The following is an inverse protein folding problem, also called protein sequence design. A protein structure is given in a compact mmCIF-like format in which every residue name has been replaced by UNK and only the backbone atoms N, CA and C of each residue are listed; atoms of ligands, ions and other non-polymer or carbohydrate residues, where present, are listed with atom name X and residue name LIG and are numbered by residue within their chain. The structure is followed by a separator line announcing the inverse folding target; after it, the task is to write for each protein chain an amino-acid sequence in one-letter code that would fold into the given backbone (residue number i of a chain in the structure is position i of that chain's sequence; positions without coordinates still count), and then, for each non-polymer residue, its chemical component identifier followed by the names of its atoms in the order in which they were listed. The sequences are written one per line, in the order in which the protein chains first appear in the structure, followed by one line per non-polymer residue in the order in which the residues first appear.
data_IF_066570267771
#
_entry.id   IF_066570267771
#
_cell.length_a   1.000
_cell.length_b   1.000
_cell.length_c   1.000
_cell.angle_alpha   90.00
_cell.angle_beta   90.00
_cell.angle_gamma   90.00
#
_symmetry.space_group_name_H-M   'P 1'
#
loop_
_entity.id
_entity.type
_entity.pdbx_description
1 polymer ?
#
# COMPACT_ATOMS: atom_id res chain seq x y z
N UNK A 1 13.99 10.15 25.89
CA UNK A 1 13.14 9.20 26.90
C UNK A 1 11.81 8.61 25.98
N UNK A 2 11.34 9.29 24.83
CA UNK A 2 10.22 8.65 24.44
C UNK A 2 10.91 7.32 23.43
N UNK A 3 12.11 7.43 22.87
CA UNK A 3 12.04 6.23 22.39
C UNK A 3 12.76 4.67 22.88
N UNK A 4 13.53 5.59 24.50
CA UNK A 4 13.55 4.27 25.25
C UNK A 4 12.27 3.75 25.65
N UNK A 5 11.50 4.07 25.69
CA UNK A 5 9.99 3.84 26.42
C UNK A 5 9.29 3.09 25.26
N UNK A 6 9.26 3.36 24.08
CA UNK A 6 8.68 2.60 22.69
C UNK A 6 9.70 1.22 22.61
N UNK A 7 10.32 1.33 23.02
CA UNK A 7 11.21 0.07 23.23
C UNK A 7 11.37 -0.79 24.35
N UNK A 8 10.27 -0.41 24.81
CA UNK A 8 10.47 -1.12 26.24
C UNK A 8 8.86 -1.67 26.47
N UNK A 9 8.09 -1.13 24.93
CA UNK A 9 6.33 -1.21 25.22
C UNK A 9 5.93 -3.15 25.01
N UNK A 10 6.62 -3.29 24.44
CA UNK A 10 6.48 -5.11 23.96
C UNK A 10 7.01 -5.93 25.29
N UNK A 11 7.88 -5.80 25.69
CA UNK A 11 8.52 -6.51 27.31
C UNK A 11 7.28 -6.09 28.43
N UNK A 12 6.32 -5.33 28.15
CA UNK A 12 4.93 -5.31 29.01
C UNK A 12 3.92 -6.88 28.83
N UNK A 13 4.31 -7.25 27.53
CA UNK A 13 3.20 -8.14 27.04
C UNK A 13 4.00 -9.55 27.46
N UNK A 14 3.24 -10.10 28.60
CA UNK A 14 3.50 -11.48 29.00
C UNK A 14 2.48 -12.62 29.13
N UNK A 15 3.06 -13.44 28.27
CA UNK A 15 1.99 -14.92 28.88
C UNK A 15 1.48 -14.93 30.34
N UNK A 16 0.32 -15.47 30.26
CA UNK A 16 -0.13 -16.41 31.76
C UNK A 16 0.38 -17.58 31.69
N UNK A 17 0.43 -17.56 33.05
CA UNK A 17 1.31 -19.03 33.18
C UNK A 17 0.87 -20.01 32.66
N UNK A 18 1.43 -21.14 31.92
CA UNK A 18 1.70 -22.20 31.22
C UNK A 18 1.43 -21.49 29.79
N UNK A 19 1.16 -20.64 29.35
CA UNK A 19 0.70 -20.02 28.23
C UNK A 19 2.09 -19.76 27.45
N UNK A 20 1.92 -19.25 26.18
CA UNK A 20 2.75 -18.63 25.30
C UNK A 20 2.13 -17.56 24.61
N UNK A 21 2.88 -16.66 24.43
CA UNK A 21 2.25 -15.56 23.30
C UNK A 21 3.35 -16.27 21.61
N UNK A 22 2.47 -15.73 20.99
CA UNK A 22 3.13 -16.54 19.31
C UNK A 22 2.55 -14.87 18.60
N UNK A 23 3.43 -14.19 17.91
CA UNK A 23 3.43 -13.16 17.27
C UNK A 23 3.53 -14.07 15.65
N UNK A 24 2.18 -13.85 14.88
CA UNK A 24 2.67 -13.57 13.45
C UNK A 24 2.42 -12.60 12.61
N UNK A 25 3.04 -12.25 11.73
CA UNK A 25 3.20 -11.17 10.67
C UNK A 25 3.16 -11.68 9.29
N UNK A 26 2.21 -10.56 8.45
CA UNK A 26 1.93 -10.83 6.85
C UNK A 26 3.47 -10.46 6.22
N UNK A 27 4.48 -11.32 6.05
CA UNK A 27 5.55 -10.77 5.36
C UNK A 27 5.00 -9.53 4.14
N UNK A 28 5.75 -8.18 4.03
CA UNK A 28 5.28 -7.68 2.77
C UNK A 28 3.98 -7.64 2.06
N UNK A 29 2.81 -7.64 3.29
CA UNK A 29 1.61 -7.48 2.71
C UNK A 29 0.89 -6.20 1.50
N UNK A 30 1.13 -5.32 1.97
CA UNK A 30 1.09 -4.50 0.64
C UNK A 30 1.59 -4.99 -0.87
N UNK A 31 2.75 -5.01 -0.48
CA UNK A 31 3.65 -5.47 -1.83
C UNK A 31 2.86 -6.89 -2.49
N UNK A 32 2.51 -7.44 -1.66
CA UNK A 32 1.41 -8.86 -2.34
C UNK A 32 0.36 -8.51 -2.84
N UNK A 33 -0.78 -7.40 -1.94
CA UNK A 33 -1.77 -7.53 -2.76
C UNK A 33 -1.95 -6.37 -3.55
N UNK A 34 -0.75 -4.94 -3.90
CA UNK A 34 -0.68 -4.33 -5.17
C UNK A 34 -0.67 -5.13 -6.45
N UNK A 35 0.73 -6.08 -6.07
CA UNK A 35 0.81 -6.87 -7.50
C UNK A 35 -0.32 -7.80 -7.65
N UNK A 36 -1.01 -8.46 -6.46
CA UNK A 36 -1.81 -9.05 -6.95
C UNK A 36 -3.33 -8.27 -7.49
N UNK A 37 -3.63 -7.39 -7.32
CA UNK A 37 -4.41 -6.07 -7.69
C UNK A 37 -4.17 -5.58 -9.20
N UNK A 38 -2.90 -5.89 -9.53
CA UNK A 38 -2.35 -5.18 -10.84
C UNK A 38 -2.44 -6.34 -11.47
N UNK A 39 -2.28 -7.36 -11.21
CA UNK A 39 -1.53 -8.32 -12.07
C UNK A 39 -0.04 -8.36 -12.33
N UNK A 40 0.83 -8.01 -11.43
CA UNK A 40 2.01 -8.21 -11.70
C UNK A 40 2.77 -9.47 -11.76
N UNK A 41 2.67 -10.07 -12.21
CA UNK A 41 2.46 -11.79 -12.62
C UNK A 41 4.37 -11.77 -11.80
N UNK A 42 5.43 -11.42 -12.47
CA UNK A 42 6.82 -11.70 -11.89
C UNK A 42 6.91 -11.14 -10.28
N UNK A 43 6.67 -10.33 -9.61
CA UNK A 43 6.52 -10.02 -8.04
C UNK A 43 5.70 -11.31 -7.19
N UNK A 44 5.05 -11.85 -8.34
CA UNK A 44 3.67 -12.88 -7.65
C UNK A 44 4.71 -14.13 -7.63
N UNK A 45 5.06 -14.25 -8.63
CA UNK A 45 5.86 -15.63 -8.68
C UNK A 45 7.32 -15.43 -7.79
N UNK A 46 7.73 -14.15 -7.60
CA UNK A 46 8.99 -13.89 -6.34
C UNK A 46 8.22 -14.62 -5.28
N UNK A 47 6.77 -14.07 -4.54
CA UNK A 47 6.60 -13.81 -3.51
C UNK A 47 5.73 -16.15 -3.61
N UNK A 48 5.53 -16.74 -4.33
CA UNK A 48 5.51 -18.31 -4.56
C UNK A 48 6.80 -18.94 -4.30
N UNK A 49 7.58 -18.51 -4.87
CA UNK A 49 9.20 -18.83 -4.67
C UNK A 49 9.79 -18.63 -3.64
N UNK A 50 10.44 -17.48 -3.47
CA UNK A 50 11.53 -17.17 -2.68
C UNK A 50 11.29 -16.18 -2.20
N UNK A 51 10.28 -15.30 -1.83
CA UNK A 51 9.83 -13.96 -1.20
C UNK A 51 10.86 -12.88 -1.08
N UNK A 52 12.12 -12.84 -1.73
CA UNK A 52 13.01 -11.82 -1.77
C UNK A 52 12.72 -10.95 -2.57
N UNK A 53 11.63 -10.09 -2.18
CA UNK A 53 11.21 -9.16 -2.91
C UNK A 53 11.92 -7.85 -3.13
N UNK A 54 13.10 -7.28 -2.38
CA UNK A 54 13.96 -6.20 -2.23
C UNK A 54 14.66 -6.68 -2.82
N UNK A 55 15.98 -8.25 -2.74
CA UNK A 55 16.80 -8.45 -3.71
C UNK A 55 16.00 -8.59 -5.11
N UNK A 56 14.92 -9.16 -5.04
CA UNK A 56 14.25 -8.98 -6.55
C UNK A 56 14.35 -7.74 -7.08
N UNK A 57 13.72 -7.29 -7.10
CA UNK A 57 13.40 -5.41 -7.25
C UNK A 57 14.78 -5.05 -7.40
N UNK A 58 16.00 -4.83 -6.78
CA UNK A 58 17.02 -4.18 -6.84
C UNK A 58 17.30 -5.12 -8.13
N UNK A 59 17.67 -6.18 -8.16
CA UNK A 59 17.94 -7.01 -9.24
C UNK A 59 17.41 -6.54 -10.62
N UNK A 60 15.89 -6.61 -10.60
CA UNK A 60 15.43 -6.21 -11.94
C UNK A 60 15.76 -4.67 -12.06
N UNK A 61 16.25 -3.63 -11.01
CA UNK A 61 16.50 -2.38 -11.54
C UNK A 61 17.64 -2.26 -12.12
N UNK A 62 18.63 -2.94 -11.93
CA UNK A 62 20.13 -2.69 -11.57
C UNK A 62 21.18 -3.85 -12.35
N UNK A 63 20.30 -4.72 -12.93
CA UNK A 63 20.74 -5.62 -13.60
C UNK A 63 22.27 -6.15 -13.03
N UNK A 64 21.88 -6.58 -11.60
CA UNK A 64 22.90 -7.53 -10.44
C UNK A 64 21.99 -8.74 -10.56
N UNK A 65 22.66 -9.71 -10.99
CA UNK A 65 22.30 -11.27 -10.75
C UNK A 65 21.65 -11.80 -9.33
N UNK A 66 20.49 -11.71 -8.59
CA UNK A 66 19.54 -12.19 -7.89
C UNK A 66 20.60 -12.87 -6.43
N UNK A 67 21.46 -14.05 -7.30
CA UNK A 67 22.37 -14.78 -6.30
C UNK A 67 23.37 -13.79 -5.88
N UNK A 68 23.83 -13.10 -6.32
CA UNK A 68 25.03 -11.63 -5.83
C UNK A 68 24.19 -10.86 -4.67
N UNK A 69 23.57 -10.82 -4.86
CA UNK A 69 22.42 -9.24 -3.67
C UNK A 69 22.44 -10.75 -2.03
N UNK A 70 23.54 -11.33 -1.94
CA UNK A 70 23.38 -11.83 -0.92
C UNK A 70 23.80 -11.41 0.58
N UNK A 71 23.65 -11.39 1.70
CA UNK A 71 24.46 -11.40 2.85
C UNK A 71 25.64 -11.59 3.05
N UNK A 72 26.52 -10.86 3.25
CA UNK A 72 27.95 -11.26 2.94
C UNK A 72 28.94 -10.80 1.53
N UNK A 73 28.00 -10.17 0.55
CA UNK A 73 27.96 -10.31 -1.26
C UNK A 73 28.52 -8.27 -1.12
N UNK A 74 29.56 -8.33 -1.78
CA UNK A 74 29.34 -7.02 -2.12
C UNK A 74 28.61 -6.25 -2.56
N UNK A 75 27.57 -6.93 -3.15
CA UNK A 75 26.30 -6.45 -4.19
C UNK A 75 25.43 -6.30 -3.09
N UNK A 76 25.77 -6.68 -1.74
CA UNK A 76 24.08 -6.52 -0.43
C UNK A 76 23.48 -5.21 -0.37
N UNK A 77 24.25 -4.65 -0.78
CA UNK A 77 23.71 -2.95 -0.63
C UNK A 77 22.64 -2.41 -1.49
N UNK A 78 22.79 -3.48 -2.83
CA UNK A 78 21.69 -3.35 -3.54
C UNK A 78 20.34 -3.49 -2.95
N UNK A 79 20.57 -4.42 -2.11
CA UNK A 79 19.12 -5.12 -1.48
C UNK A 79 18.35 -3.98 -0.76
N UNK A 80 18.99 -2.51 -0.19
CA UNK A 80 18.37 -1.82 0.52
C UNK A 80 18.31 -0.76 -0.22
N UNK A 81 18.54 -0.32 -1.24
CA UNK A 81 18.36 0.24 -2.72
C UNK A 81 16.55 -0.25 -3.53
N UNK A 82 17.13 -1.66 -3.33
CA UNK A 82 15.39 -2.65 -3.89
C UNK A 82 14.43 -2.32 -3.05
N UNK A 83 14.57 -2.44 -1.14
CA UNK A 83 13.55 -1.93 -0.36
C UNK A 83 13.07 -0.78 -0.27
N UNK A 84 14.19 0.41 -0.60
CA UNK A 84 13.61 1.68 -0.06
C UNK A 84 13.06 2.02 -1.63
N UNK A 85 13.22 1.51 -2.80
CA UNK A 85 12.22 1.59 -3.74
C UNK A 85 11.05 0.85 -3.46
N UNK A 86 10.80 -0.13 -3.35
CA UNK A 86 9.76 -1.13 -3.10
C UNK A 86 8.92 -0.44 -2.37
N UNK A 87 9.11 -0.03 -1.20
CA UNK A 87 8.31 1.27 0.20
C UNK A 87 8.06 2.24 -0.59
N UNK A 88 8.82 3.00 -1.33
CA UNK A 88 8.48 4.38 -1.76
C UNK A 88 7.65 4.82 -3.07
N UNK A 89 8.07 3.83 -4.05
CA UNK A 89 7.40 3.93 -4.95
C UNK A 89 6.27 3.29 -5.61
N UNK A 90 5.59 2.24 -4.77
CA UNK A 90 4.25 1.60 -5.22
C UNK A 90 3.06 2.41 -5.12
N UNK A 91 3.07 3.64 -4.82
CA UNK A 91 1.96 4.35 -4.81
C UNK A 91 2.06 5.92 -5.52
N UNK A 92 2.43 5.10 -6.99
CA UNK A 92 2.81 6.19 -7.61
C UNK A 92 3.82 7.78 -7.45
N UNK A 93 4.99 7.03 -5.88
CA UNK A 93 6.02 8.05 -5.44
C UNK A 93 6.88 8.60 -6.43
N UNK A 94 7.70 9.85 -6.29
CA UNK A 94 8.97 10.22 -6.88
C UNK A 94 9.95 10.32 -5.77
N UNK A 95 10.61 10.70 -6.38
CA UNK A 95 11.99 11.48 -5.92
C UNK A 95 11.85 11.94 -4.29
N UNK A 96 10.71 12.68 -4.48
CA UNK A 96 10.25 13.38 -2.79
C UNK A 96 10.21 11.96 -1.77
N UNK A 97 9.32 11.20 -2.39
CA UNK A 97 8.96 9.60 -1.66
C UNK A 97 9.79 8.79 -0.88
N UNK A 98 11.09 9.11 -2.27
CA UNK A 98 12.45 7.95 -1.76
C UNK A 98 13.06 8.91 -1.05
N UNK A 99 13.62 10.28 -0.92
CA UNK A 99 14.18 10.94 0.23
C UNK A 99 13.42 10.39 1.90
N UNK A 100 12.41 11.08 1.24
CA UNK A 100 11.49 10.46 2.51
C UNK A 100 11.25 9.03 3.21
N UNK A 101 11.85 8.11 2.61
CA UNK A 101 11.81 6.76 2.93
C UNK A 101 13.32 6.07 3.24
N UNK A 102 14.70 7.36 3.34
CA UNK A 102 15.44 7.22 3.77
C UNK A 102 16.50 6.58 2.98
N UNK A 103 16.51 6.90 1.28
CA UNK A 103 17.22 6.72 -0.16
C UNK A 103 18.42 7.37 0.38
N UNK A 104 18.61 8.64 0.46
CA UNK A 104 19.89 9.76 0.51
C UNK A 104 20.73 8.65 2.07
N UNK A 105 19.87 8.23 3.45
CA UNK A 105 20.72 7.28 4.02
C UNK A 105 21.34 5.86 3.78
N UNK A 106 20.59 5.45 2.78
CA UNK A 106 20.83 4.15 2.09
C UNK A 106 21.80 3.97 0.87
N UNK A 107 22.97 5.23 1.42
CA UNK A 107 23.80 5.43 -0.02
C UNK A 107 23.25 5.81 -1.19
N UNK A 108 21.76 6.33 -1.65
CA UNK A 108 21.51 6.93 -2.94
C UNK A 108 21.93 8.15 -3.06
N UNK A 109 22.46 8.96 -4.37
CA UNK A 109 22.44 10.35 -4.90
C UNK A 109 21.03 11.30 -4.81
N UNK A 110 21.11 11.99 -4.64
CA UNK A 110 20.16 12.91 -5.38
C UNK A 110 20.02 12.97 -7.10
N UNK A 111 20.96 12.92 -7.68
CA UNK A 111 21.12 12.69 -8.78
C UNK A 111 20.38 11.36 -9.56
N UNK A 112 20.70 10.20 -8.72
CA UNK A 112 20.58 8.71 -9.57
C UNK A 112 19.40 8.65 -8.90
N UNK A 113 18.30 9.83 -7.94
CA UNK A 113 16.38 9.41 -7.56
C UNK A 113 16.00 9.11 -8.77
N UNK A 114 16.03 10.32 -10.07
CA UNK A 114 15.18 9.89 -10.83
C UNK A 114 14.82 8.82 -12.08
N UNK A 115 16.42 8.44 -12.40
CA UNK A 115 16.41 7.20 -13.01
C UNK A 115 16.08 5.97 -12.01
N UNK A 116 16.48 5.85 -10.67
CA UNK A 116 15.54 4.82 -10.03
C UNK A 116 14.43 4.91 -10.28
N UNK A 117 13.36 5.99 -9.99
CA UNK A 117 11.95 6.24 -10.31
C UNK A 117 11.51 5.46 -11.68
N UNK A 118 12.45 5.51 -12.71
CA UNK A 118 11.76 5.21 -13.96
C UNK A 118 11.84 3.93 -14.44
N UNK A 119 13.24 3.40 -13.94
CA UNK A 119 13.73 2.14 -13.46
C UNK A 119 12.82 0.93 -12.78
N UNK A 120 12.27 1.45 -11.83
CA UNK A 120 11.26 0.88 -11.08
C UNK A 120 9.86 1.11 -11.46
N UNK A 121 9.10 1.87 -12.25
CA UNK A 121 8.04 1.82 -12.75
C UNK A 121 8.64 1.13 -14.27
N UNK A 122 9.21 1.07 -15.07
CA UNK A 122 9.78 -0.08 -15.94
C UNK A 122 9.76 -1.44 -15.68
N UNK A 123 10.35 -1.68 -14.36
CA UNK A 123 9.92 -3.42 -13.78
C UNK A 123 8.81 -3.37 -13.13
N UNK A 124 7.86 -2.46 -13.10
CA UNK A 124 6.31 -3.16 -12.77
C UNK A 124 5.34 -2.07 -13.09
N UNK A 125 5.06 -2.50 -14.61
CA UNK A 125 4.07 -1.46 -15.89
C UNK A 125 2.96 -1.90 -15.35
N UNK A 126 2.42 -3.10 -14.30
CA UNK A 126 0.89 -3.55 -14.29
C UNK A 126 0.66 -2.79 -13.37
N UNK A 127 1.11 -2.62 -12.10
CA UNK A 127 1.18 -1.48 -11.36
C UNK A 127 0.85 -0.28 -11.51
N UNK A 128 1.62 0.19 -12.28
CA UNK A 128 2.01 1.88 -13.16
C UNK A 128 0.47 2.01 -13.83
N UNK A 129 0.08 0.80 -14.20
CA UNK A 129 -1.24 0.81 -15.45
C UNK A 129 -2.14 0.61 -13.93
N UNK A 130 -2.47 -0.06 -12.89
CA UNK A 130 -3.26 0.22 -11.97
C UNK A 130 -3.48 1.35 -11.43
N UNK A 131 -2.78 2.19 -11.07
CA UNK A 131 -2.39 3.98 -11.04
C UNK A 131 -3.76 4.44 -12.06
N UNK A 132 -2.95 4.50 -13.09
CA UNK A 132 -3.81 5.17 -14.07
C UNK A 132 -5.52 4.92 -14.48
N UNK A 133 -5.06 3.50 -14.30
CA UNK A 133 -6.64 2.99 -14.76
C UNK A 133 -7.62 3.08 -13.25
N UNK A 134 -7.20 3.03 -12.21
CA UNK A 134 -8.09 3.49 -11.12
C UNK A 134 -8.62 5.00 -11.17
N UNK A 135 -7.50 6.09 -11.50
CA UNK A 135 -7.57 7.64 -11.80
C UNK A 135 -8.52 7.87 -12.78
N UNK A 136 -8.77 7.10 -13.41
CA UNK A 136 -9.68 7.21 -14.83
C UNK A 136 -10.87 6.51 -14.50
N UNK A 137 -11.10 5.79 -14.27
CA UNK A 137 -12.58 5.15 -13.25
C UNK A 137 -13.07 6.33 -12.11
N UNK A 138 -12.14 6.87 -11.53
CA UNK A 138 -12.47 7.31 -10.53
C UNK A 138 -12.85 8.84 -11.32
N UNK A 139 -12.71 9.27 -12.35
CA UNK A 139 -13.13 10.57 -13.12
C UNK A 139 -14.21 10.10 -13.89
N UNK A 140 -14.10 9.06 -14.63
CA UNK A 140 -15.51 8.96 -14.90
C UNK A 140 -17.43 8.68 -14.10
N UNK A 141 -16.46 8.17 -12.58
CA UNK A 141 -17.87 8.18 -11.81
C UNK A 141 -18.16 9.55 -11.11
N UNK A 142 -16.88 10.51 -10.81
CA UNK A 142 -17.01 12.07 -10.10
C UNK A 142 -18.01 12.78 -11.78
N UNK A 143 -17.85 12.46 -13.06
CA UNK A 143 -18.23 13.62 -14.17
C UNK A 143 -19.26 13.28 -14.74
N UNK A 144 -19.20 11.88 -14.69
CA UNK A 144 -21.24 10.97 -15.41
C UNK A 144 -21.55 10.15 -14.66
N UNK A 145 -21.16 10.16 -12.97
CA UNK A 145 -22.01 9.11 -12.41
C UNK A 145 -22.06 7.49 -12.62
N UNK A 146 -21.53 7.24 -13.86
CA UNK A 146 -21.19 6.04 -14.14
C UNK A 146 -20.37 4.90 -13.66
N UNK A 147 -21.16 3.41 -12.91
CA UNK A 147 -20.60 2.78 -12.79
C UNK A 147 -19.60 1.99 -13.42
N UNK A 148 -18.42 1.76 -12.59
CA UNK A 148 -17.08 1.34 -13.84
C UNK A 148 -16.49 0.05 -12.74
N UNK A 149 -16.33 -0.85 -13.43
CA UNK A 149 -15.78 -2.45 -12.75
C UNK A 149 -13.69 -2.39 -13.39
N UNK A 150 -13.21 -2.52 -12.70
CA UNK A 150 -12.27 -2.66 -13.27
C UNK A 150 -11.15 -3.77 -12.73
N UNK A 151 -9.66 -4.63 -13.28
CA UNK A 151 -9.41 -5.49 -12.55
C UNK A 151 -10.50 -6.43 -12.58
N UNK A 152 -11.04 -7.46 -13.81
CA UNK A 152 -11.91 -8.30 -14.21
C UNK A 152 -12.89 -8.19 -13.14
N UNK A 153 -13.71 -6.99 -12.19
CA UNK A 153 -14.62 -6.68 -11.60
C UNK A 153 -13.83 -7.10 -9.94
N UNK A 154 -12.89 -6.80 -9.70
CA UNK A 154 -12.11 -6.92 -8.41
C UNK A 154 -12.45 -5.78 -7.70
N UNK A 155 -12.30 -4.65 -8.54
CA UNK A 155 -13.07 -3.58 -7.98
C UNK A 155 -13.66 -2.51 -8.64
N UNK A 156 -14.88 -1.77 -8.08
CA UNK A 156 -15.80 -1.06 -8.52
C UNK A 156 -16.32 0.42 -8.20
N UNK A 157 -15.96 0.78 -8.96
CA UNK A 157 -15.96 1.97 -8.19
C UNK A 157 -17.47 2.82 -9.22
N UNK A 158 -18.20 3.61 -8.19
CA UNK A 158 -19.66 4.00 -8.24
C UNK A 158 -20.05 5.17 -7.66
N UNK A 159 -21.30 6.61 -7.98
CA UNK A 159 -21.33 7.34 -6.94
C UNK A 159 -22.48 6.56 -6.63
N UNK A 160 -22.86 6.90 -4.72
CA UNK A 160 -23.70 6.40 -4.56
C UNK A 160 -24.22 7.59 -3.33
N UNK A 161 -25.39 7.70 -3.98
CA UNK A 161 -26.85 9.41 -3.58
C UNK A 161 -27.34 9.21 -2.88
N UNK A 162 -28.03 9.35 -1.93
CA UNK A 162 -29.17 9.78 -0.88
C UNK A 162 -29.23 10.90 -0.66
N UNK A 163 -30.24 11.43 -1.66
CA UNK A 163 -30.41 13.12 -1.28
C UNK A 163 -31.16 13.52 -0.49
N UNK A 164 -32.24 12.50 0.12
CA UNK A 164 -33.10 12.74 1.13
C UNK A 164 -32.46 12.49 2.43
N UNK A 165 -31.39 12.35 3.01
CA UNK A 165 -29.80 12.04 4.04
C UNK A 165 -28.81 13.08 3.34
N UNK A 166 -29.00 13.83 2.38
CA UNK A 166 -27.68 14.60 2.05
C UNK A 166 -26.50 13.96 1.76
N UNK A 167 -26.48 12.55 1.71
CA UNK A 167 -25.10 11.36 1.29
C UNK A 167 -25.12 11.78 -0.17
N UNK A 168 -23.85 12.02 -0.43
CA UNK A 168 -22.87 11.88 -1.97
C UNK A 168 -21.48 11.17 -1.54
N UNK A 169 -21.28 10.03 -1.97
CA UNK A 169 -19.81 8.99 -1.79
C UNK A 169 -19.42 8.61 -3.87
N UNK A 170 -18.32 8.92 -3.69
CA UNK A 170 -17.73 8.21 -4.39
C UNK A 170 -17.37 6.46 -3.83
N UNK A 171 -17.62 5.59 -3.94
CA UNK A 171 -17.13 4.18 -3.21
C UNK A 171 -16.66 3.53 -3.85
N UNK A 172 -15.87 2.36 -3.52
CA UNK A 172 -14.99 1.90 -4.10
C UNK A 172 -15.01 0.26 -3.78
N UNK A 173 -15.66 -0.42 -4.53
CA UNK A 173 -15.93 -1.84 -3.86
C UNK A 173 -14.78 -2.55 -3.88
N UNK A 174 -13.81 -3.37 -2.69
CA UNK A 174 -13.17 -4.39 -2.38
C UNK A 174 -13.31 -5.37 -2.91
N UNK A 175 -12.03 -6.77 -3.47
CA UNK A 175 -12.89 -8.04 -3.34
C UNK A 175 -13.66 -8.89 -2.36
N UNK A 176 -13.57 -7.71 -1.19
CA UNK A 176 -14.11 -8.88 0.13
C UNK A 176 -15.47 -8.39 0.13
N UNK A 177 -15.75 -7.23 -1.06
CA UNK A 177 -17.15 -6.81 -0.80
C UNK A 177 -17.43 -5.65 -0.07
N UNK A 178 -16.65 -5.19 0.85
CA UNK A 178 -16.19 -4.26 1.80
C UNK A 178 -16.19 -2.76 0.86
N UNK A 179 -16.71 -1.50 1.15
CA UNK A 179 -16.44 -0.36 0.41
C UNK A 179 -15.63 0.59 0.96
N UNK A 180 -14.91 1.38 0.59
CA UNK A 180 -14.42 2.82 0.72
C UNK A 180 -14.89 3.69 0.20
N UNK A 181 -15.67 4.85 0.98
CA UNK A 181 -16.06 5.55 0.92
C UNK A 181 -15.61 7.37 0.70
N UNK A 182 -15.65 7.93 -0.28
CA UNK A 182 -15.21 9.39 -0.53
C UNK A 182 -16.02 10.41 -0.75
N UNK A 183 -16.34 11.59 0.85
CA UNK A 183 -17.80 11.82 0.55
C UNK A 183 -17.64 13.40 0.00
N UNK A 184 -18.59 13.54 -0.79
CA UNK A 184 -18.66 14.81 -1.73
C UNK A 184 -18.12 14.75 -3.08
N UNK A 185 -18.02 13.71 -3.99
CA UNK A 185 -16.72 13.72 -4.86
C UNK A 185 -16.65 14.67 -5.83
N UNK A 186 -15.51 15.37 -5.95
CA UNK A 186 -16.00 16.78 -7.08
C UNK A 186 -14.92 17.08 -7.54
N UNK A 187 -14.87 17.69 -8.74
CA UNK A 187 -13.82 18.64 -9.70
C UNK A 187 -13.20 19.11 -9.05
N UNK A 188 -11.75 19.21 -8.52
CA UNK A 188 -11.19 20.13 -8.27
C UNK A 188 -9.81 20.31 -8.77
N UNK A 189 -8.55 21.19 -7.87
CA UNK A 189 -7.55 21.30 -8.57
C UNK A 189 -6.47 20.66 -6.92
N UNK A 190 -5.17 20.24 -7.64
CA UNK A 190 -4.22 19.83 -6.76
C UNK A 190 -3.51 21.17 -6.52
N UNK A 191 -2.38 20.57 -5.74
CA UNK A 191 -1.58 21.71 -4.70
C UNK A 191 -0.69 21.74 -5.74
N UNK A 192 -0.68 21.92 -7.24
CA UNK A 192 0.08 22.20 -8.50
C UNK A 192 -0.92 22.88 -9.26
N UNK A 193 -2.12 23.41 -9.09
CA UNK A 193 -2.92 23.73 -9.87
C UNK A 193 -3.94 23.22 -11.19
N UNK A 194 -3.43 22.25 -11.30
CA UNK A 194 -3.48 20.98 -11.70
C UNK A 194 -4.77 20.39 -11.76
N UNK A 195 -5.90 19.58 -12.25
CA UNK A 195 -7.33 19.31 -12.40
C UNK A 195 -7.31 17.82 -11.43
N UNK A 196 -7.80 17.29 -10.30
CA UNK A 196 -8.10 16.98 -9.62
C UNK A 196 -9.38 15.99 -9.00
N UNK A 197 -9.38 14.50 -9.01
CA UNK A 197 -10.67 14.38 -8.09
C UNK A 197 -10.59 14.93 -6.63
N UNK A 198 -11.34 15.62 -6.41
CA UNK A 198 -11.31 15.89 -5.01
C UNK A 198 -12.59 15.64 -4.08
N UNK A 199 -12.27 15.36 -2.87
CA UNK A 199 -13.37 15.07 -1.58
C UNK A 199 -13.79 15.87 -0.54
N UNK A 200 -14.47 15.64 0.55
CA UNK A 200 -14.36 16.19 1.58
C UNK A 200 -13.86 14.59 2.66
N UNK A 201 -12.90 15.45 3.14
CA UNK A 201 -12.13 14.05 4.56
C UNK A 201 -11.32 14.39 5.35
N UNK A 202 -11.06 13.87 6.81
CA UNK A 202 -9.96 14.31 7.36
C UNK A 202 -8.01 14.82 6.61
N UNK A 203 -7.99 15.99 6.58
CA UNK A 203 -6.59 16.47 6.20
C UNK A 203 -5.86 15.67 7.79
N UNK A 204 -4.55 14.64 6.98
CA UNK A 204 -3.46 13.77 8.00
C UNK A 204 -3.03 15.35 8.87
N UNK A 205 -2.41 16.33 7.54
CA UNK A 205 -1.64 17.36 8.65
C UNK A 205 -2.15 18.31 8.93
N UNK A 206 -3.67 19.15 8.63
CA UNK A 206 -4.15 19.92 9.13
C UNK A 206 -5.29 19.56 10.56
N UNK A 207 -5.49 18.28 10.50
CA UNK A 207 -6.48 17.69 11.19
C UNK A 207 -7.81 18.28 11.16
N UNK A 208 -7.97 18.72 9.83
CA UNK A 208 -9.39 19.27 9.76
C UNK A 208 -10.16 18.65 9.03
N UNK A 209 -11.54 18.64 9.14
CA UNK A 209 -12.46 18.80 8.09
C UNK A 209 -12.50 19.04 6.72
N UNK A 210 -12.13 18.94 5.84
CA UNK A 210 -11.87 19.89 4.51
C UNK A 210 -11.71 19.28 3.19
N UNK A 211 -11.99 19.95 1.96
CA UNK A 211 -11.91 19.17 1.07
C UNK A 211 -10.13 18.82 0.94
N UNK A 212 -9.77 17.98 0.18
CA UNK A 212 -8.60 16.69 -0.33
C UNK A 212 -8.87 16.49 -1.30
N UNK A 213 -7.77 16.53 -1.95
CA UNK A 213 -7.21 16.02 -3.58
C UNK A 213 -6.65 14.56 -3.19
N UNK A 214 -7.45 14.27 -4.38
CA UNK A 214 -6.63 12.64 -4.74
C UNK A 214 -6.02 12.36 -5.92
N UNK A 215 -5.56 10.55 -6.18
CA UNK A 215 -5.06 10.56 -7.34
C UNK A 215 -5.01 9.23 -7.55
N UNK A 216 -4.72 8.71 -8.96
CA UNK A 216 -4.89 7.34 -8.67
C UNK A 216 -3.75 6.58 -7.71
N UNK A 217 -2.28 6.94 -7.71
CA UNK A 217 -1.42 6.11 -6.75
C UNK A 217 -2.13 6.36 -5.26
N UNK A 218 -2.70 7.16 -5.10
CA UNK A 218 -3.46 7.33 -3.18
C UNK A 218 -4.56 6.87 -3.08
N UNK A 219 -5.59 6.72 -4.33
CA UNK A 219 -6.82 5.64 -4.43
C UNK A 219 -6.30 3.85 -4.23
N UNK A 220 -4.83 3.72 -4.94
CA UNK A 220 -4.67 2.12 -4.86
C UNK A 220 -3.56 2.29 -3.67
N UNK A 221 -3.04 3.40 -3.31
CA UNK A 221 -3.18 2.69 -1.68
C UNK A 221 -3.90 2.63 -0.56
N UNK A 222 -4.78 3.60 -0.69
CA UNK A 222 -6.27 3.69 0.07
C UNK A 222 -6.79 1.73 -0.31
N UNK A 223 -6.97 1.35 -1.78
CA UNK A 223 -7.43 0.31 -1.62
C UNK A 223 -6.41 -1.01 -1.00
N UNK A 224 -5.46 -0.94 -1.58
CA UNK A 224 -4.36 -2.20 -0.71
C UNK A 224 -3.91 -2.37 0.48
N UNK A 225 -4.12 -1.02 1.41
CA UNK A 225 -4.07 -1.25 2.68
C UNK A 225 -5.79 -1.87 3.29
N UNK A 226 -6.99 -1.45 2.28
CA UNK A 226 -7.86 -1.61 3.00
C UNK A 226 -7.98 -3.18 2.87
N UNK A 227 -7.57 -3.90 1.21
CA UNK A 227 -8.01 -5.25 0.96
C UNK A 227 -6.69 -6.23 2.00
N UNK A 228 -5.66 -5.70 2.17
CA UNK A 228 -4.77 -5.83 2.98
C UNK A 228 -5.03 -6.40 4.31
N UNK A 229 -6.04 -5.30 5.24
CA UNK A 229 -6.77 -5.30 6.44
C UNK A 229 -8.02 -6.25 6.26
N UNK A 230 -8.94 -7.04 5.13
CA UNK A 230 -9.59 -7.72 4.93
C UNK A 230 -8.54 -9.08 4.94
N UNK A 231 -7.68 -9.50 4.55
CA UNK A 231 -6.98 -10.81 4.55
C UNK A 231 -6.63 -10.31 6.42
N UNK A 232 -5.91 -9.86 7.13
CA UNK A 232 -6.26 -9.91 8.70
C UNK A 232 -7.23 -10.24 9.16
N UNK A 233 -8.43 -9.47 9.14
CA UNK A 233 -9.57 -9.97 9.71
C UNK A 233 -9.86 -11.22 9.56
N UNK A 234 -9.82 -11.70 7.79
CA UNK A 234 -10.29 -13.38 8.05
C UNK A 234 -9.26 -14.09 8.71
N UNK A 235 -7.89 -13.77 9.18
CA UNK A 235 -6.68 -14.67 9.57
C UNK A 235 -7.35 -14.80 11.21
N UNK A 236 -7.77 -13.45 11.39
CA UNK A 236 -8.35 -13.14 13.21
C UNK A 236 -9.50 -14.06 13.47
N UNK A 237 -10.54 -14.42 12.72
CA UNK A 237 -11.74 -15.07 12.62
C UNK A 237 -11.55 -16.47 12.71
N UNK A 238 -10.14 -17.23 11.73
CA UNK A 238 -9.75 -18.63 11.66
C UNK A 238 -8.89 -18.61 12.30
N UNK A 239 -8.12 -17.71 13.33
CA UNK A 239 -7.51 -18.27 14.52
C UNK A 239 -8.27 -18.93 15.76
N UNK A 240 -9.00 -17.50 16.03
CA UNK A 240 -10.19 -17.90 17.01
C UNK A 240 -11.09 -19.10 16.79
N UNK A 241 -11.39 -19.53 15.49
CA UNK A 241 -12.13 -20.85 14.69
C UNK A 241 -11.37 -21.84 15.16
N UNK A 242 -10.04 -21.77 15.37
CA UNK A 242 -8.97 -22.44 15.09
C UNK A 242 -8.69 -22.88 17.21
N UNK A 243 -9.33 -22.40 17.67
CA UNK A 243 -8.84 -22.28 19.17
C UNK A 243 -7.85 -21.47 19.58
N UNK A 244 -7.41 -20.95 18.77
CA UNK A 244 -6.18 -19.49 19.17
C UNK A 244 -6.69 -17.96 19.73
N UNK A 245 -6.80 -17.93 20.86
CA UNK A 245 -7.08 -16.91 20.84
C UNK A 245 -6.47 -15.57 20.94
N UNK A 246 -7.12 -14.75 20.12
CA UNK A 246 -6.36 -13.16 19.50
C UNK A 246 -6.29 -12.53 20.76
N UNK A 247 -5.26 -11.94 21.02
CA UNK A 247 -5.39 -11.30 22.52
C UNK A 247 -5.58 -9.96 21.77
N UNK A 248 -4.20 -9.73 20.63
CA UNK A 248 -4.60 -7.99 19.47
C UNK A 248 -3.85 -8.54 18.36
N UNK A 249 -4.06 -7.41 17.86
CA UNK A 249 -3.64 -7.05 16.42
C UNK A 249 -2.60 -5.40 16.63
N UNK A 250 -1.51 -5.55 15.33
CA UNK A 250 -0.88 -4.35 15.15
C UNK A 250 -0.43 -4.48 13.72
N UNK A 251 -1.19 -3.39 13.21
CA UNK A 251 -1.06 -3.37 11.93
C UNK A 251 -1.26 -4.61 10.61
N UNK A 252 -0.59 -5.31 10.25
CA UNK A 252 -0.59 -6.46 9.64
C UNK A 252 0.01 -7.68 10.85
N UNK A 253 0.11 -7.47 11.75
CA UNK A 253 0.44 -8.88 12.47
C UNK A 253 -0.59 -8.99 13.54
N UNK A 254 -0.40 -10.06 14.12
CA UNK A 254 -1.49 -10.56 15.31
C UNK A 254 -0.77 -11.56 16.17
N UNK A 255 -0.94 -11.19 17.57
CA UNK A 255 -1.02 -12.22 18.79
C UNK A 255 -2.13 -12.84 19.22
N UNK A 256 -1.57 -14.31 19.08
CA UNK A 256 -2.37 -15.44 19.93
C UNK A 256 -1.52 -15.58 20.88
#
# INVERSE_FOLDING_TARGET
VPDILSQLIRTAFVASPGNQLVDADFSAIEARMVAWLAGEEWVLEVFRTHGKIYEATASQMFGVPLERIRKGSPDYHYRQKGKVATLALGYQGGTGSLISMGALRSGLTEEELPEIVERWRGAKPAIVQLWHTVEAAAWEVVRHGRRVAIQEGRLVLARECDPENGLDFLTIRLPSGRKLYYAHPHEGQNRFGRPAVCYYGMNQSTKRWETVETYGGKLVENITQAAARDCLAEAVERLEAAGYPVVFHIHDEVVV
#
